data_IF_022491875963
#
_entry.id   IF_022491875963
#
_cell.length_a   1.000
_cell.length_b   1.000
_cell.length_c   1.000
_cell.angle_alpha   90.00
_cell.angle_beta   90.00
_cell.angle_gamma   90.00
#
_symmetry.space_group_name_H-M   'P 1'
#
loop_
_entity.id
_entity.type
_entity.pdbx_description
1 polymer ?
#
# COMPACT_ATOMS: atom_id res chain seq x y z
N UNK A 1 -5.41 -38.17 -9.08
CA UNK A 1 -3.91 -37.55 -7.85
C UNK A 1 -4.97 -36.82 -7.33
N UNK A 2 -4.90 -36.53 -6.08
CA UNK A 2 -5.08 -35.05 -5.27
C UNK A 2 -4.44 -34.24 -5.54
N UNK A 3 -4.76 -32.99 -6.41
CA UNK A 3 -3.83 -31.94 -6.18
C UNK A 3 -3.76 -31.38 -5.07
N UNK A 4 -2.63 -31.05 -4.43
CA UNK A 4 -2.32 -30.61 -3.29
C UNK A 4 -2.50 -28.99 -2.90
N UNK A 5 -3.00 -28.46 -3.66
CA UNK A 5 -3.29 -26.51 -3.76
C UNK A 5 -4.44 -26.48 -4.61
N UNK A 6 -5.35 -26.07 -4.40
CA UNK A 6 -6.40 -25.42 -5.07
C UNK A 6 -6.13 -23.77 -4.87
N UNK A 7 -6.09 -23.10 -6.00
CA UNK A 7 -6.08 -21.38 -5.88
C UNK A 7 -7.40 -21.35 -6.06
N UNK A 8 -8.16 -20.75 -5.14
CA UNK A 8 -9.68 -20.48 -5.19
C UNK A 8 -9.91 -18.77 -5.05
N UNK A 9 -8.88 -18.41 -4.62
CA UNK A 9 -8.80 -16.94 -4.49
C UNK A 9 -7.62 -15.68 -4.06
N UNK A 10 -7.55 -14.99 -4.47
CA UNK A 10 -6.23 -14.22 -4.67
C UNK A 10 -5.69 -13.56 -2.95
N UNK A 11 -6.56 -13.51 -2.13
CA UNK A 11 -6.42 -13.80 -0.47
C UNK A 11 -6.52 -14.68 0.22
N UNK A 12 -6.80 -15.60 -1.02
CA UNK A 12 -6.59 -17.36 0.73
C UNK A 12 -5.90 -18.61 0.03
N UNK A 13 -4.82 -17.88 -0.44
CA UNK A 13 -3.47 -18.65 -0.75
C UNK A 13 -2.95 -19.88 0.45
N UNK A 14 -3.98 -20.62 0.74
CA UNK A 14 -3.83 -21.63 1.78
C UNK A 14 -2.76 -22.98 1.41
N UNK A 15 -1.50 -23.00 1.66
CA UNK A 15 -0.65 -23.61 1.36
C UNK A 15 -0.20 -24.93 2.18
N UNK A 16 -1.11 -25.98 1.62
CA UNK A 16 -0.65 -27.35 2.89
C UNK A 16 0.71 -28.44 3.02
N UNK A 17 1.05 -28.14 4.01
CA UNK A 17 2.42 -29.49 4.09
C UNK A 17 2.06 -29.73 5.35
N UNK A 18 3.27 -30.80 5.24
CA UNK A 18 3.84 -31.79 6.43
C UNK A 18 4.23 -30.48 7.61
N UNK A 19 3.30 -30.88 8.96
CA UNK A 19 4.00 -30.48 9.98
C UNK A 19 5.10 -29.93 10.46
N UNK A 20 5.84 -31.37 10.20
CA UNK A 20 6.99 -31.95 10.50
C UNK A 20 8.08 -30.52 10.23
N UNK A 21 7.96 -30.08 8.25
CA UNK A 21 8.78 -28.75 7.82
C UNK A 21 8.08 -27.81 8.13
N UNK A 22 7.24 -27.14 9.28
CA UNK A 22 6.47 -26.21 9.16
C UNK A 22 7.88 -24.95 9.63
N UNK A 23 8.54 -25.70 10.52
CA UNK A 23 9.56 -25.03 10.83
C UNK A 23 10.48 -24.17 10.01
N UNK A 24 11.09 -24.49 8.98
CA UNK A 24 11.90 -24.22 7.66
C UNK A 24 10.93 -23.50 7.14
N UNK A 25 9.73 -23.64 6.78
CA UNK A 25 8.59 -22.74 5.70
C UNK A 25 8.21 -21.45 6.44
N UNK A 26 8.71 -21.32 8.28
CA UNK A 26 8.44 -20.12 9.20
C UNK A 26 9.62 -19.57 8.77
N UNK A 27 10.73 -19.98 8.70
CA UNK A 27 12.19 -19.28 8.53
C UNK A 27 12.64 -18.57 6.96
N UNK A 28 11.63 -19.24 5.79
CA UNK A 28 11.96 -18.86 4.75
C UNK A 28 10.85 -17.65 4.80
N UNK A 29 9.69 -17.81 5.36
CA UNK A 29 8.31 -16.50 5.71
C UNK A 29 8.85 -15.72 6.13
N UNK A 30 9.96 -15.52 7.54
CA UNK A 30 10.35 -14.43 8.04
C UNK A 30 11.41 -13.95 7.27
N UNK A 31 12.11 -14.54 6.52
CA UNK A 31 13.32 -14.01 5.50
C UNK A 31 12.81 -12.90 4.80
N UNK A 32 11.55 -13.21 4.21
CA UNK A 32 10.47 -12.17 3.23
C UNK A 32 10.06 -11.43 3.67
N UNK A 33 9.45 -11.12 5.14
CA UNK A 33 8.45 -9.95 5.66
C UNK A 33 10.10 -9.53 6.51
N UNK A 34 11.23 -9.56 6.35
CA UNK A 34 11.64 -8.79 7.71
C UNK A 34 12.36 -7.28 6.94
N UNK A 35 12.29 -7.21 5.54
CA UNK A 35 12.80 -5.74 4.96
C UNK A 35 11.49 -4.89 4.90
N UNK A 36 12.94 -3.69 5.45
CA UNK A 36 12.18 -2.22 5.89
C UNK A 36 11.61 -1.86 4.15
N UNK A 37 10.03 -1.78 4.24
CA UNK A 37 9.52 -1.17 2.72
C UNK A 37 9.70 0.39 3.05
N UNK A 38 10.03 0.33 1.37
CA UNK A 38 10.29 1.98 1.45
C UNK A 38 8.58 2.49 0.94
N UNK A 39 7.92 3.86 1.30
CA UNK A 39 6.79 4.29 0.60
C UNK A 39 7.35 5.62 0.14
N UNK A 40 7.10 5.56 -0.98
CA UNK A 40 7.42 6.80 -1.85
C UNK A 40 6.49 7.32 -2.50
N UNK A 41 5.29 7.41 -2.09
CA UNK A 41 3.90 7.58 -2.62
C UNK A 41 4.19 7.47 -4.06
N UNK A 42 4.77 6.12 -4.77
CA UNK A 42 4.53 4.99 -5.79
C UNK A 42 4.05 3.93 -5.69
N UNK A 43 3.67 3.46 -6.52
CA UNK A 43 3.01 1.98 -6.49
C UNK A 43 4.16 0.96 -6.88
N UNK A 44 5.18 0.70 -5.76
CA UNK A 44 6.16 -0.15 -6.03
C UNK A 44 6.59 -1.39 -4.91
N UNK A 45 5.30 -1.55 -4.30
CA UNK A 45 5.62 -2.71 -3.71
C UNK A 45 5.67 -3.95 -3.71
N UNK A 46 5.14 -4.35 -5.27
CA UNK A 46 5.38 -5.46 -5.92
C UNK A 46 6.89 -5.68 -6.53
N UNK A 47 7.78 -4.83 -6.79
CA UNK A 47 9.30 -4.58 -7.00
C UNK A 47 10.02 -4.57 -5.89
N UNK A 48 9.83 -4.47 -4.70
CA UNK A 48 10.33 -4.83 -3.49
C UNK A 48 9.99 -5.92 -2.99
N UNK A 49 8.79 -6.77 -3.24
CA UNK A 49 8.75 -8.34 -2.76
C UNK A 49 9.47 -8.77 -3.97
N UNK A 50 9.46 -8.91 -5.03
CA UNK A 50 10.57 -9.39 -5.72
C UNK A 50 12.03 -9.46 -5.45
N UNK A 51 12.55 -8.34 -5.61
CA UNK A 51 13.75 -8.16 -4.44
C UNK A 51 14.21 -8.86 -3.33
N UNK A 52 13.25 -9.44 -2.69
CA UNK A 52 13.22 -9.92 -1.29
C UNK A 52 13.67 -11.25 -1.78
N UNK A 53 13.16 -12.14 -2.79
CA UNK A 53 13.30 -13.09 -3.49
C UNK A 53 14.47 -13.77 -3.86
N UNK A 54 15.42 -13.38 -4.44
CA UNK A 54 17.00 -13.13 -4.40
C UNK A 54 17.45 -12.95 -3.36
N UNK A 55 16.78 -11.91 -2.33
CA UNK A 55 17.74 -11.80 -1.15
C UNK A 55 17.51 -13.17 -0.16
N UNK A 56 16.53 -13.73 -0.36
CA UNK A 56 16.15 -14.77 0.68
C UNK A 56 16.86 -16.31 0.13
N UNK A 57 17.16 -16.14 -0.98
CA UNK A 57 17.26 -17.30 -2.48
C UNK A 57 18.22 -18.59 -1.49
N UNK A 58 19.38 -18.20 -0.63
CA UNK A 58 20.03 -18.48 0.21
C UNK A 58 19.17 -19.51 1.31
N UNK A 59 18.45 -18.75 2.30
CA UNK A 59 17.17 -18.92 3.29
C UNK A 59 16.72 -20.34 2.28
N UNK A 60 15.81 -20.14 1.46
CA UNK A 60 14.78 -20.86 0.64
C UNK A 60 15.84 -21.95 -0.05
N UNK A 61 16.65 -22.38 -0.30
CA UNK A 61 18.13 -23.16 -0.75
C UNK A 61 18.02 -24.12 0.84
N UNK A 62 18.64 -23.59 2.03
CA UNK A 62 18.67 -24.31 2.77
C UNK A 62 17.58 -24.45 3.15
N UNK A 63 16.36 -24.09 3.30
CA UNK A 63 14.90 -24.61 4.45
C UNK A 63 14.28 -25.82 3.05
N UNK A 64 14.79 -25.78 1.92
CA UNK A 64 14.33 -26.67 1.17
C UNK A 64 15.03 -27.85 1.77
N UNK A 65 16.53 -27.99 1.39
CA UNK A 65 17.47 -29.00 1.99
C UNK A 65 17.10 -29.48 3.57
N UNK A 66 16.90 -28.77 4.40
CA UNK A 66 16.51 -29.38 5.78
C UNK A 66 14.99 -30.04 5.62
N UNK A 67 13.95 -29.52 4.89
CA UNK A 67 12.57 -30.27 4.30
C UNK A 67 12.87 -31.06 4.44
N UNK A 68 13.72 -31.31 2.69
CA UNK A 68 13.73 -32.87 2.19
C UNK A 68 14.16 -33.89 3.21
N UNK A 69 15.72 -33.39 3.78
CA UNK A 69 16.02 -34.49 5.09
C UNK A 69 15.73 -34.91 6.09
N UNK A 70 14.59 -34.03 6.37
CA UNK A 70 13.42 -34.21 7.55
C UNK A 70 12.51 -35.30 7.40
N UNK A 71 11.84 -34.97 6.10
CA UNK A 71 10.71 -35.66 5.21
C UNK A 71 11.53 -37.42 4.73
N UNK A 72 13.00 -37.42 4.63
CA UNK A 72 13.36 -38.55 4.61
C UNK A 72 13.02 -39.61 5.61
N UNK A 73 12.46 -41.10 5.09
CA UNK A 73 12.25 -41.68 6.26
C UNK A 73 10.57 -41.46 6.97
N UNK A 74 10.00 -40.36 6.91
CA UNK A 74 8.68 -40.52 7.00
C UNK A 74 7.32 -40.54 6.54
N UNK A 75 6.45 -41.19 6.73
CA UNK A 75 5.57 -41.73 6.11
C UNK A 75 4.90 -40.57 5.38
N UNK A 76 5.11 -39.42 5.32
CA UNK A 76 4.52 -38.49 4.22
C UNK A 76 4.53 -38.91 2.80
N UNK A 77 3.68 -38.06 2.17
CA UNK A 77 3.58 -38.30 0.38
C UNK A 77 4.46 -36.96 0.02
N UNK A 78 4.75 -36.10 0.29
CA UNK A 78 5.35 -35.21 -0.54
C UNK A 78 6.75 -35.21 -0.79
N UNK A 79 6.77 -34.87 -1.85
CA UNK A 79 7.88 -35.55 -2.71
C UNK A 79 9.21 -34.57 -2.69
N UNK A 80 10.48 -34.45 -2.99
CA UNK A 80 11.66 -33.38 -2.90
C UNK A 80 10.74 -32.20 -3.80
N UNK A 81 10.42 -32.78 -5.03
CA UNK A 81 10.27 -32.25 -6.06
C UNK A 81 8.71 -30.94 -5.69
N UNK A 82 7.58 -31.95 -4.77
CA UNK A 82 6.56 -31.10 -4.01
C UNK A 82 6.91 -29.66 -3.06
N UNK A 83 8.31 -30.25 -2.30
CA UNK A 83 8.75 -29.23 -1.55
C UNK A 83 9.46 -28.36 -2.63
N UNK A 84 10.07 -27.78 -3.08
CA UNK A 84 10.86 -27.14 -3.84
C UNK A 84 9.62 -26.20 -4.64
N UNK A 85 8.28 -26.89 -5.46
CA UNK A 85 6.81 -26.40 -5.85
C UNK A 85 6.56 -25.52 -4.38
N UNK A 86 6.18 -26.15 -3.40
CA UNK A 86 5.75 -25.07 -2.08
C UNK A 86 6.69 -24.22 -1.87
N UNK A 87 8.17 -23.97 -1.94
CA UNK A 87 8.89 -22.38 -1.93
C UNK A 87 8.82 -21.82 -2.47
N UNK A 88 8.64 -22.42 -4.15
CA UNK A 88 8.42 -21.53 -4.74
C UNK A 88 6.85 -20.62 -5.04
N UNK A 89 5.97 -21.29 -4.55
CA UNK A 89 4.44 -20.57 -4.00
C UNK A 89 4.75 -20.21 -3.14
N UNK A 90 4.94 -20.18 -2.17
CA UNK A 90 5.59 -19.36 -1.11
C UNK A 90 5.97 -17.99 -1.59
N UNK A 91 7.02 -17.93 -2.50
CA UNK A 91 7.60 -16.65 -2.77
C UNK A 91 6.74 -15.85 -3.97
N UNK A 92 6.27 -16.70 -4.84
CA UNK A 92 4.96 -16.13 -5.98
C UNK A 92 3.73 -15.37 -4.82
N UNK A 93 3.28 -15.87 -3.72
CA UNK A 93 2.57 -15.39 -3.00
C UNK A 93 2.67 -14.15 -2.34
N UNK A 94 4.21 -14.10 -1.76
CA UNK A 94 4.89 -12.61 -1.21
C UNK A 94 4.76 -11.65 -2.60
N UNK A 95 5.23 -11.84 -3.51
CA UNK A 95 5.14 -11.04 -4.90
C UNK A 95 3.73 -10.65 -4.63
N UNK A 96 2.61 -11.20 -5.27
CA UNK A 96 1.68 -11.10 -5.13
C UNK A 96 0.90 -10.16 -4.30
N UNK A 97 1.09 -10.18 -2.74
CA UNK A 97 0.91 -9.59 -2.23
C UNK A 97 0.86 -8.26 -2.21
N UNK A 98 2.50 -7.76 -2.28
CA UNK A 98 3.19 -6.42 -3.44
C UNK A 98 2.36 -6.03 -3.94
N UNK A 99 1.70 -6.85 -5.02
CA UNK A 99 1.04 -6.19 -6.64
C UNK A 99 -0.17 -5.64 -5.85
N UNK A 100 -1.16 -6.67 -4.76
CA UNK A 100 -2.51 -6.35 -4.23
C UNK A 100 -2.73 -4.84 -3.43
N UNK A 101 -1.23 -4.41 -2.89
CA UNK A 101 -1.10 -3.46 -2.39
C UNK A 101 -0.73 -2.46 -3.63
N UNK A 102 -0.37 -2.47 -4.10
CA UNK A 102 0.27 -1.59 -5.43
C UNK A 102 -1.03 -1.10 -6.16
N UNK A 103 -1.74 -2.19 -6.28
CA UNK A 103 -3.46 -1.92 -6.78
C UNK A 103 -4.12 -1.17 -5.90
N UNK A 104 -4.37 -1.28 -4.62
CA UNK A 104 -4.61 -0.67 -3.73
C UNK A 104 -4.51 1.03 -3.58
N UNK A 105 -3.42 0.83 -3.33
CA UNK A 105 -2.51 2.30 -3.77
C UNK A 105 -3.35 3.21 -4.56
N UNK A 106 -2.87 2.41 -6.03
CA UNK A 106 -3.32 2.95 -7.47
C UNK A 106 -4.85 3.32 -7.26
N UNK A 107 -5.81 2.29 -6.63
CA UNK A 107 -7.28 2.93 -6.75
C UNK A 107 -7.36 3.96 -5.84
N UNK A 108 -6.60 4.12 -4.68
CA UNK A 108 -6.98 5.29 -3.74
C UNK A 108 -6.36 6.73 -4.50
N UNK A 109 -5.64 6.54 -5.02
CA UNK A 109 -4.98 7.63 -5.49
C UNK A 109 -5.85 8.36 -6.55
N UNK A 110 -6.03 7.28 -7.78
CA UNK A 110 -7.51 7.72 -8.78
C UNK A 110 -8.81 8.38 -8.38
N UNK A 111 -9.25 7.98 -6.96
CA UNK A 111 -10.26 7.97 -6.39
C UNK A 111 -10.01 9.39 -5.85
N UNK A 112 -9.21 9.94 -4.88
CA UNK A 112 -8.19 11.40 -4.47
C UNK A 112 -8.66 12.21 -5.95
N UNK A 113 -7.87 11.79 -7.05
CA UNK A 113 -7.43 12.53 -7.64
C UNK A 113 -9.40 13.36 -8.36
N UNK A 114 -10.14 12.02 -8.66
CA UNK A 114 -11.02 12.07 -9.11
C UNK A 114 -12.71 13.36 -8.35
N UNK A 115 -12.30 12.87 -6.86
CA UNK A 115 -12.85 13.57 -5.78
C UNK A 115 -12.21 15.30 -5.91
N UNK A 116 -10.93 15.39 -5.89
CA UNK A 116 -10.27 16.94 -6.49
C UNK A 116 -10.47 17.71 -7.52
N UNK A 117 -10.85 17.08 -8.44
CA UNK A 117 -11.07 17.35 -9.80
C UNK A 117 -12.62 17.75 -9.94
N UNK A 118 -13.75 16.95 -8.60
CA UNK A 118 -15.52 17.22 -9.17
C UNK A 118 -15.41 18.41 -7.82
N UNK A 119 -14.72 18.55 -6.77
CA UNK A 119 -14.62 19.49 -6.13
C UNK A 119 -13.90 20.73 -6.68
N UNK A 120 -13.25 20.79 -7.64
CA UNK A 120 -13.00 21.91 -8.39
C UNK A 120 -13.48 22.20 -9.72
N UNK A 121 -14.39 21.45 -10.02
CA UNK A 121 -15.28 21.94 -10.93
C UNK A 121 -16.25 22.11 -10.23
N UNK A 122 -17.09 22.06 -8.82
CA UNK A 122 -18.63 22.44 -8.94
C UNK A 122 -17.89 23.66 -7.68
N UNK A 123 -16.94 23.52 -7.17
CA UNK A 123 -16.71 25.23 -6.09
C UNK A 123 -16.81 26.37 -7.37
N UNK A 124 -17.55 27.00 -6.52
CA UNK A 124 -18.08 28.33 -7.44
C UNK A 124 -17.10 29.20 -7.72
N UNK A 125 -16.98 28.86 -8.99
CA UNK A 125 -15.99 30.05 -9.70
C UNK A 125 -16.39 31.76 -9.46
N UNK A 126 -16.00 32.07 -8.51
CA UNK A 126 -16.59 33.36 -8.17
C UNK A 126 -16.74 33.74 -6.92
N UNK A 127 -16.00 33.94 -5.79
CA UNK A 127 -15.96 34.67 -4.76
C UNK A 127 -14.45 34.95 -4.55
N UNK A 128 -13.66 35.49 -5.82
CA UNK A 128 -12.61 36.53 -5.75
C UNK A 128 -13.30 37.96 -4.88
N UNK A 129 -13.53 37.86 -4.02
CA UNK A 129 -13.61 38.95 -3.53
C UNK A 129 -12.30 39.49 -3.87
N UNK A 130 -12.76 40.52 -5.10
CA UNK A 130 -11.66 41.53 -5.93
C UNK A 130 -11.72 42.59 -4.29
N UNK A 131 -10.72 42.34 -3.81
CA UNK A 131 -10.43 43.40 -2.71
C UNK A 131 -10.16 44.78 -2.94
N UNK A 132 -10.87 45.20 -4.69
CA UNK A 132 -10.92 46.22 -5.09
C UNK A 132 -12.14 47.44 -4.27
N UNK A 133 -12.99 46.66 -3.00
CA UNK A 133 -13.63 47.88 -2.70
C UNK A 133 -14.03 47.78 -1.09
N UNK A 134 -12.46 46.87 -0.73
CA UNK A 134 -12.41 47.30 1.06
C UNK A 134 -11.66 48.78 1.08
N UNK A 135 -11.19 49.68 0.02
CA UNK A 135 -10.43 50.72 0.16
C UNK A 135 -11.72 51.59 0.03
N UNK A 136 -12.31 51.90 -1.16
CA UNK A 136 -13.80 52.32 -1.34
C UNK A 136 -14.60 52.59 -0.30
N UNK A 137 -15.13 51.32 0.57
CA UNK A 137 -16.06 51.26 1.40
C UNK A 137 -15.13 52.25 2.76
N UNK A 138 -13.84 51.97 3.07
CA UNK A 138 -13.32 52.13 4.12
C UNK A 138 -13.28 53.81 3.76
N UNK A 139 -12.67 54.09 2.84
CA UNK A 139 -12.65 55.90 2.07
C UNK A 139 -14.17 56.67 2.13
N UNK A 140 -15.33 55.74 2.16
CA UNK A 140 -16.48 56.07 2.15
C UNK A 140 -16.84 56.52 4.07
N UNK A 141 -16.59 55.10 4.65
CA UNK A 141 -17.02 55.31 6.29
C UNK A 141 -16.19 56.28 6.67
N UNK A 142 -14.60 56.57 6.52
CA UNK A 142 -13.99 57.79 7.15
C UNK A 142 -13.74 58.99 6.51
N UNK A 143 -14.56 59.37 5.50
CA UNK A 143 -15.14 60.71 4.95
C UNK A 143 -16.56 61.13 5.70
N UNK A 144 -17.49 60.02 6.45
CA UNK A 144 -18.63 60.04 6.72
C UNK A 144 -18.71 60.04 8.20
N UNK A 145 -17.50 59.73 8.41
CA UNK A 145 -17.00 60.11 10.04
C UNK A 145 -16.01 61.88 10.37
N UNK A 146 -15.47 61.63 9.42
CA UNK A 146 -15.02 63.16 9.24
C UNK A 146 -15.82 64.08 9.09
N UNK A 147 -17.02 64.04 8.50
CA UNK A 147 -18.23 64.94 8.17
C UNK A 147 -18.87 65.04 9.59
N UNK A 148 -19.57 63.66 10.58
CA UNK A 148 -20.26 64.01 11.70
C UNK A 148 -19.12 64.41 12.97
N UNK A 149 -17.69 64.22 12.88
CA UNK A 149 -16.86 65.24 14.43
C UNK A 149 -16.76 66.79 14.08
N UNK A 150 -16.96 67.47 13.30
CA UNK A 150 -17.06 68.69 12.65
C UNK A 150 -18.77 69.27 13.15
N UNK A 151 -20.02 68.21 13.26
CA UNK A 151 -21.00 68.99 12.79
C UNK A 151 -21.16 68.65 14.68
N UNK A 152 -20.27 68.14 15.75
CA UNK A 152 -20.17 68.16 16.79
C UNK A 152 -19.88 69.26 17.60
N UNK A 153 -18.49 69.94 16.39
CA UNK A 153 -17.92 71.26 17.57
C UNK A 153 -18.65 72.76 16.94
N UNK A 154 -20.19 72.32 16.55
CA UNK A 154 -20.52 73.30 16.09
C UNK A 154 -21.90 73.92 16.79
N UNK A 155 -21.83 72.71 18.02
CA UNK A 155 -23.16 73.50 18.74
C UNK A 155 -22.62 73.72 20.13
#
# INVERSE_FOLDING_TARGET
>A
MPVAIKNDNPETWTVEYPRLIQPYVVEYRRCLTVANRRISGTADLEAQHAADLTRCAPVRAKSIAQSNADLAGAKTTMSPEQVDTLFDNIGKIHVARGRDLDQQFTSRMTGAETASNAYEAERPKGLVIELRDASVVKARTDATAAAAEKDKDSQ
#
